data_IF_444601112320
#
_entry.id   IF_444601112320
#
_cell.length_a   1.000
_cell.length_b   1.000
_cell.length_c   1.000
_cell.angle_alpha   90.00
_cell.angle_beta   90.00
_cell.angle_gamma   90.00
#
_symmetry.space_group_name_H-M   'P 1'
#
loop_
_entity.id
_entity.type
_entity.pdbx_description
1 polymer ?
#
# COMPACT_ATOMS: atom_id res chain seq x y z
N UNK A 1 18.81 -3.09 -27.86
CA UNK A 1 17.96 -1.73 -27.43
C UNK A 1 17.18 -2.69 -26.06
N UNK A 2 17.34 -1.28 -24.84
CA UNK A 2 16.99 -2.12 -23.41
C UNK A 2 16.40 -0.86 -22.56
N UNK A 3 15.34 -1.14 -22.33
CA UNK A 3 14.73 -0.14 -21.24
C UNK A 3 14.18 -0.37 -19.55
N UNK A 4 14.46 0.36 -18.76
CA UNK A 4 14.14 0.50 -17.05
C UNK A 4 12.84 1.17 -16.63
N UNK A 5 12.04 0.70 -16.28
CA UNK A 5 10.73 1.25 -15.60
C UNK A 5 10.85 0.80 -14.18
N UNK A 6 10.42 1.84 -13.26
CA UNK A 6 10.01 1.38 -11.87
C UNK A 6 8.54 1.82 -11.86
N UNK A 7 7.89 0.80 -10.87
CA UNK A 7 6.39 1.22 -10.95
C UNK A 7 5.98 1.40 -9.10
N UNK A 8 5.11 2.36 -9.06
CA UNK A 8 4.83 1.86 -7.29
C UNK A 8 2.94 1.81 -7.92
N UNK A 9 2.80 0.31 -7.36
CA UNK A 9 1.17 0.20 -7.16
C UNK A 9 1.13 -0.05 -5.60
N UNK A 10 -0.20 0.73 -5.67
CA UNK A 10 -0.57 0.80 -4.24
C UNK A 10 -1.97 -0.39 -4.22
N UNK A 11 -2.52 -0.81 -3.11
CA UNK A 11 -3.17 -2.02 -3.06
C UNK A 11 -3.87 -1.95 -1.47
N UNK A 12 -5.07 -1.80 -1.84
CA UNK A 12 -6.38 -1.95 -0.71
C UNK A 12 -6.14 -3.39 0.67
N UNK A 13 -7.01 -2.70 1.44
CA UNK A 13 -6.29 -3.84 2.77
C UNK A 13 -7.11 -5.38 2.51
N UNK A 14 -8.25 -4.81 1.25
CA UNK A 14 -9.06 -6.36 0.91
C UNK A 14 -8.62 -7.67 -0.38
N UNK A 15 -7.05 -6.34 -1.03
CA UNK A 15 -6.28 -7.30 -2.02
C UNK A 15 -5.50 -8.06 -1.38
N UNK A 16 -5.39 -9.35 -1.87
CA UNK A 16 -4.09 -10.31 -1.51
C UNK A 16 -3.23 -9.76 -2.59
N UNK A 17 -1.65 -9.95 -1.48
CA UNK A 17 -0.39 -9.34 -2.43
C UNK A 17 0.01 -10.19 -3.65
N UNK A 18 -0.42 -11.95 -3.70
CA UNK A 18 0.37 -12.46 -4.56
C UNK A 18 -0.54 -12.46 -5.53
N UNK A 19 -1.95 -11.93 -5.45
CA UNK A 19 -2.66 -11.57 -6.85
C UNK A 19 -2.35 -10.43 -7.44
N UNK A 20 -2.08 -9.66 -6.94
CA UNK A 20 -1.78 -8.09 -7.07
C UNK A 20 -0.04 -8.18 -7.75
N UNK A 21 0.65 -8.86 -7.66
CA UNK A 21 1.59 -9.19 -8.46
C UNK A 21 1.39 -10.08 -9.47
N UNK A 22 0.42 -11.21 -9.44
CA UNK A 22 0.35 -11.97 -10.39
C UNK A 22 -0.03 -11.11 -11.51
N UNK A 23 -0.83 -9.81 -11.14
CA UNK A 23 -1.61 -9.04 -12.29
C UNK A 23 -0.74 -8.15 -13.44
N UNK A 24 0.42 -8.36 -12.49
CA UNK A 24 1.49 -7.61 -13.43
C UNK A 24 2.81 -8.59 -14.07
N UNK A 25 3.02 -9.80 -13.33
CA UNK A 25 3.43 -10.75 -14.42
C UNK A 25 2.69 -11.21 -15.73
N UNK A 26 1.63 -11.43 -15.22
CA UNK A 26 0.69 -11.88 -16.39
C UNK A 26 0.73 -11.31 -17.78
N UNK A 27 0.46 -9.75 -17.62
CA UNK A 27 1.06 -8.82 -18.56
C UNK A 27 2.27 -8.88 -19.16
N UNK A 28 2.96 -8.97 -18.44
CA UNK A 28 4.66 -9.06 -19.13
C UNK A 28 4.70 -10.70 -19.10
N UNK A 29 4.55 -11.84 -19.23
CA UNK A 29 4.30 -13.15 -19.69
C UNK A 29 3.31 -12.86 -21.10
N UNK A 30 2.06 -12.50 -21.28
CA UNK A 30 1.69 -12.29 -22.12
C UNK A 30 2.57 -11.53 -22.97
N UNK A 31 2.89 -10.58 -23.01
CA UNK A 31 4.10 -9.57 -24.09
C UNK A 31 5.26 -10.53 -24.21
N UNK A 32 5.70 -11.35 -23.83
CA UNK A 32 7.09 -12.14 -23.69
C UNK A 32 6.43 -13.36 -24.98
N UNK A 33 5.24 -14.03 -24.48
CA UNK A 33 4.57 -14.90 -25.76
C UNK A 33 4.80 -14.24 -27.03
N UNK A 34 3.61 -12.57 -27.19
CA UNK A 34 3.35 -12.60 -28.34
C UNK A 34 4.23 -11.44 -29.40
N UNK A 35 5.71 -10.68 -28.28
CA UNK A 35 5.93 -10.19 -28.82
C UNK A 35 7.33 -10.91 -29.43
N UNK A 36 7.91 -10.61 -30.70
CA UNK A 36 9.73 -11.27 -31.21
C UNK A 36 10.57 -10.24 -30.29
N UNK A 37 11.39 -11.19 -29.52
CA UNK A 37 12.55 -10.44 -29.09
C UNK A 37 12.47 -9.80 -27.58
N UNK A 38 11.32 -10.01 -27.26
CA UNK A 38 10.86 -9.32 -25.97
C UNK A 38 11.40 -10.01 -24.33
N UNK A 39 12.03 -10.06 -23.99
CA UNK A 39 12.24 -10.44 -22.64
C UNK A 39 12.47 -9.25 -21.49
N UNK A 40 11.98 -9.68 -20.44
CA UNK A 40 12.00 -8.86 -19.12
C UNK A 40 12.72 -9.97 -17.63
N UNK A 41 13.14 -8.75 -16.68
CA UNK A 41 13.30 -9.68 -15.09
C UNK A 41 12.35 -8.28 -14.38
N UNK A 42 12.36 -8.93 -13.59
CA UNK A 42 11.21 -7.60 -12.50
C UNK A 42 11.58 -8.14 -11.13
N UNK A 43 11.76 -6.95 -10.41
CA UNK A 43 12.21 -7.53 -8.77
C UNK A 43 11.46 -6.51 -7.91
N UNK A 44 11.54 -6.71 -7.05
CA UNK A 44 10.70 -5.82 -5.81
C UNK A 44 11.82 -4.94 -5.43
N UNK A 45 11.44 -3.98 -5.00
CA UNK A 45 11.91 -2.85 -4.36
C UNK A 45 11.63 -2.56 -2.92
N UNK A 46 10.49 -2.51 -2.98
CA UNK A 46 9.59 -2.02 -1.50
C UNK A 46 8.29 -3.08 -1.51
N UNK A 47 8.12 -3.58 -0.22
CA UNK A 47 6.63 -4.06 -0.34
C UNK A 47 6.43 -4.09 0.70
N UNK A 48 5.06 -2.86 1.06
CA UNK A 48 4.54 -2.55 2.64
C UNK A 48 3.02 -3.04 2.25
N UNK A 49 2.83 -3.61 3.56
CA UNK A 49 1.43 -4.13 3.39
C UNK A 49 0.44 -3.03 3.77
N UNK A 50 -0.93 -2.94 3.42
CA UNK A 50 -1.80 -2.06 4.27
C UNK A 50 -1.86 -2.26 5.80
N UNK A 51 -2.59 -1.55 6.18
CA UNK A 51 -2.99 -1.75 7.61
C UNK A 51 -4.44 -0.59 7.56
N UNK A 52 -4.80 -1.06 8.88
CA UNK A 52 -6.06 -0.01 10.12
C UNK A 52 -5.53 -0.05 10.68
N UNK A 53 -5.74 1.05 11.33
CA UNK A 53 -5.63 1.40 12.66
C UNK A 53 -7.11 1.35 13.15
N UNK A 54 -6.96 0.67 14.53
CA UNK A 54 -8.48 0.20 14.95
C UNK A 54 -9.03 1.80 15.48
N UNK A 55 -10.51 1.80 15.48
CA UNK A 55 -10.81 3.15 15.92
C UNK A 55 -10.26 3.24 17.11
N UNK A 56 -11.04 2.41 18.00
CA UNK A 56 -10.52 2.22 20.10
C UNK A 56 -9.42 2.27 20.32
N UNK A 57 -8.37 2.91 19.70
CA UNK A 57 -7.07 2.21 20.25
C UNK A 57 -6.37 3.45 20.71
N UNK A 58 -5.91 3.22 21.82
CA UNK A 58 -5.57 3.97 22.50
C UNK A 58 -5.36 5.65 22.24
N UNK A 59 -3.73 5.46 21.07
CA UNK A 59 -3.83 6.86 20.50
C UNK A 59 -4.56 7.52 19.68
N UNK A 60 -5.89 6.26 19.00
CA UNK A 60 -6.95 7.12 18.05
C UNK A 60 -7.82 7.85 19.31
N UNK A 61 -8.36 7.49 20.43
CA UNK A 61 -9.10 7.87 21.66
C UNK A 61 -8.33 9.25 21.97
N UNK A 62 -7.15 9.30 22.06
CA UNK A 62 -6.59 10.28 22.70
C UNK A 62 -6.37 11.55 22.21
N UNK A 63 -6.18 11.04 20.54
CA UNK A 63 -5.99 12.13 19.45
C UNK A 63 -7.65 12.87 19.19
N UNK A 64 -9.15 11.98 19.12
CA UNK A 64 -9.92 12.58 19.31
C UNK A 64 -10.57 13.60 20.15
N UNK A 65 -10.22 13.10 21.56
CA UNK A 65 -10.72 13.77 22.75
C UNK A 65 -10.07 15.24 22.28
N UNK A 66 -8.66 14.96 21.80
CA UNK A 66 -7.32 16.30 21.87
C UNK A 66 -8.62 17.19 20.76
N UNK A 67 -9.22 16.87 19.61
CA UNK A 67 -9.60 17.42 18.46
C UNK A 67 -10.74 17.99 19.20
N UNK A 68 -11.60 17.58 19.46
CA UNK A 68 -13.22 17.75 20.10
C UNK A 68 -12.70 18.68 21.21
N UNK A 69 -11.90 18.73 22.80
CA UNK A 69 -11.43 19.58 22.82
C UNK A 69 -10.68 21.01 22.70
N UNK A 70 -10.55 20.88 21.45
CA UNK A 70 -9.97 22.41 20.72
C UNK A 70 -10.73 23.18 19.76
N UNK A 71 -11.40 21.86 18.94
CA UNK A 71 -12.17 22.54 18.27
C UNK A 71 -14.18 22.45 17.66
N UNK A 72 -14.56 21.85 19.49
CA UNK A 72 -15.97 21.42 19.88
C UNK A 72 -16.41 20.92 18.92
N UNK A 73 -15.85 19.59 17.87
CA UNK A 73 -16.29 19.08 17.28
C UNK A 73 -15.93 17.65 16.71
N UNK A 74 -16.20 16.31 16.69
CA UNK A 74 -15.97 15.22 16.23
C UNK A 74 -14.92 15.24 15.24
N UNK A 75 -13.44 14.23 15.35
CA UNK A 75 -13.12 14.21 14.14
C UNK A 75 -13.44 13.47 13.06
N UNK A 76 -13.46 13.38 11.52
CA UNK A 76 -13.40 12.79 10.65
C UNK A 76 -12.26 11.58 10.57
N UNK A 77 -12.60 10.45 10.49
CA UNK A 77 -11.78 9.14 10.29
C UNK A 77 -11.52 8.78 8.84
N UNK A 78 -10.19 9.28 8.57
CA UNK A 78 -9.72 8.91 7.07
C UNK A 78 -9.25 8.18 7.14
N UNK A 79 -8.59 7.50 5.39
CA UNK A 79 -8.11 6.66 5.01
C UNK A 79 -7.04 7.17 3.83
N UNK A 80 -5.67 7.44 4.66
CA UNK A 80 -4.57 7.72 3.54
C UNK A 80 -3.73 6.40 2.74
N UNK A 81 -4.31 6.96 0.95
CA UNK A 81 -3.57 6.01 0.42
C UNK A 81 -1.78 5.66 0.21
N UNK A 82 -1.29 7.03 1.36
CA UNK A 82 0.40 7.01 1.62
C UNK A 82 1.28 5.64 2.09
N UNK A 83 2.33 5.58 2.23
CA UNK A 83 2.85 4.92 3.48
C UNK A 83 3.53 5.52 3.92
N UNK A 84 3.48 5.15 5.33
CA UNK A 84 4.15 6.05 6.55
C UNK A 84 4.61 5.39 7.84
N UNK A 85 5.71 5.70 8.28
CA UNK A 85 6.77 4.71 9.00
C UNK A 85 5.97 4.15 10.04
N UNK A 86 4.98 4.37 10.65
CA UNK A 86 3.66 3.84 11.66
C UNK A 86 3.27 2.60 11.15
N UNK A 87 3.76 2.26 9.71
CA UNK A 87 2.72 0.85 9.12
C UNK A 87 3.98 0.00 9.42
N UNK A 88 5.32 0.08 9.71
CA UNK A 88 6.67 -0.51 10.23
C UNK A 88 6.34 -0.72 11.66
N UNK A 89 6.20 0.36 12.54
CA UNK A 89 6.12 0.62 13.70
C UNK A 89 4.55 -0.19 14.70
N UNK A 90 3.48 -0.11 13.86
CA UNK A 90 2.55 -1.03 14.36
C UNK A 90 2.83 -2.32 14.34
N UNK A 91 3.95 -3.15 13.52
CA UNK A 91 4.00 -4.22 13.73
C UNK A 91 5.14 -5.23 14.44
N UNK A 92 5.71 -3.95 15.43
CA UNK A 92 6.42 -4.28 15.92
C UNK A 92 6.33 -5.00 17.64
N UNK A 93 4.48 -4.96 17.80
CA UNK A 93 3.84 -4.87 19.00
C UNK A 93 3.24 -6.55 18.98
#
# INVERSE_FOLDING_TARGET
>A
DSCRLTIDRRFLLEEDLATVKSQVTDILERLKRERKKFDYEIRDLMEVLPLMTERDAPVVKAVAQGIMAIFDREPDYVISPGTYDQKHVARIG
#
